data_IF_628637453930
#
_entry.id   IF_628637453930
#
_cell.length_a   1.000
_cell.length_b   1.000
_cell.length_c   1.000
_cell.angle_alpha   90.00
_cell.angle_beta   90.00
_cell.angle_gamma   90.00
#
_symmetry.space_group_name_H-M   'P 1'
#
loop_
_entity.id
_entity.type
_entity.pdbx_description
1 polymer ?
#
# COMPACT_ATOMS: atom_id res chain seq x y z
N UNK A 1 -12.78 12.04 8.61
CA UNK A 1 -11.41 11.75 8.26
C UNK A 1 -10.21 11.11 8.91
N UNK A 2 -9.38 10.17 8.92
CA UNK A 2 -8.11 9.81 9.37
C UNK A 2 -6.60 9.54 8.28
N UNK A 3 -5.82 10.19 8.29
CA UNK A 3 -4.91 9.43 7.79
C UNK A 3 -3.45 9.44 8.75
N UNK A 4 -2.80 8.54 8.62
CA UNK A 4 -1.50 7.93 8.81
C UNK A 4 -0.63 7.26 8.65
N UNK A 5 0.55 7.82 8.39
CA UNK A 5 1.84 6.63 7.64
C UNK A 5 2.38 5.63 8.32
N UNK A 6 1.94 4.35 7.55
CA UNK A 6 2.47 3.63 8.30
C UNK A 6 4.00 3.05 8.36
N UNK A 7 4.52 2.87 9.24
CA UNK A 7 5.54 2.47 9.60
C UNK A 7 6.09 1.18 9.37
N UNK A 8 7.11 0.76 9.46
CA UNK A 8 7.47 -0.97 9.72
C UNK A 8 8.05 -0.94 11.00
N UNK A 9 7.63 -0.50 12.14
CA UNK A 9 7.50 -0.60 13.25
C UNK A 9 5.79 -1.31 13.34
N UNK A 10 5.27 -1.14 12.44
CA UNK A 10 3.31 -0.95 12.74
C UNK A 10 2.93 -2.04 12.08
N UNK A 11 3.86 -2.25 10.85
CA UNK A 11 3.44 -2.95 9.52
C UNK A 11 4.49 -3.18 9.05
N UNK A 12 5.27 -4.75 9.59
CA UNK A 12 6.39 -4.85 9.05
C UNK A 12 6.50 -5.34 7.82
N UNK A 13 5.48 -5.76 6.61
CA UNK A 13 5.50 -5.45 5.21
C UNK A 13 5.75 -4.38 4.55
N UNK A 14 5.60 -3.12 5.27
CA UNK A 14 5.67 -2.20 4.52
C UNK A 14 6.84 -1.94 4.26
N UNK A 15 8.02 -2.32 5.11
CA UNK A 15 9.67 -2.54 4.56
C UNK A 15 9.72 -3.76 3.26
N UNK A 16 9.32 -4.65 2.99
CA UNK A 16 9.06 -5.36 2.27
C UNK A 16 8.65 -4.98 0.68
N UNK A 17 7.19 -3.87 0.88
CA UNK A 17 6.62 -3.20 -0.36
C UNK A 17 7.96 -2.31 -0.84
N UNK A 18 7.83 -1.47 0.30
CA UNK A 18 9.55 -0.51 0.02
C UNK A 18 9.88 -0.96 -0.98
N UNK A 19 10.98 -2.10 -0.40
CA UNK A 19 11.95 -2.50 -1.12
C UNK A 19 12.00 -3.14 -2.93
N UNK A 20 10.93 -3.76 -3.23
CA UNK A 20 10.00 -4.50 -3.70
C UNK A 20 9.76 -3.70 -5.14
N UNK A 21 9.08 -2.95 -4.42
CA UNK A 21 8.19 -1.88 -5.65
C UNK A 21 8.90 -0.05 -5.74
N UNK A 22 10.01 -0.04 -5.35
CA UNK A 22 10.05 1.34 -5.08
C UNK A 22 9.24 2.39 -4.51
N UNK A 23 8.94 1.82 -3.40
CA UNK A 23 7.48 2.53 -2.39
C UNK A 23 8.35 3.32 -1.71
N UNK A 24 8.40 5.14 -1.44
CA UNK A 24 8.39 5.24 -0.61
C UNK A 24 7.64 5.97 0.80
N UNK A 25 6.67 6.08 0.80
CA UNK A 25 5.33 6.21 1.06
C UNK A 25 4.42 5.27 1.34
N UNK A 26 3.85 4.68 2.72
CA UNK A 26 2.52 3.65 2.32
C UNK A 26 1.75 4.84 3.63
N UNK A 27 0.53 5.37 3.36
CA UNK A 27 -0.59 5.96 3.85
C UNK A 27 -1.37 4.86 4.80
N UNK A 28 -2.15 4.80 5.64
CA UNK A 28 -3.66 4.17 5.87
C UNK A 28 -4.48 5.39 6.24
N UNK A 29 -5.29 5.25 5.39
CA UNK A 29 -6.44 5.94 5.90
C UNK A 29 -8.17 5.63 5.93
N UNK A 30 -8.64 6.42 7.19
CA UNK A 30 -10.08 5.76 7.21
C UNK A 30 -11.58 7.06 6.77
N UNK A 31 -12.29 6.04 6.54
CA UNK A 31 -13.51 6.83 6.44
C UNK A 31 -14.87 5.96 6.74
N UNK A 32 -15.34 6.25 7.82
CA UNK A 32 -16.60 5.93 7.93
C UNK A 32 -15.52 4.14 8.59
N UNK A 33 -16.49 3.55 7.82
CA UNK A 33 -16.17 1.90 7.91
C UNK A 33 -15.24 1.23 7.02
N UNK A 34 -14.67 2.26 6.48
CA UNK A 34 -13.66 2.22 5.04
C UNK A 34 -12.39 2.17 5.49
N UNK A 35 -11.72 1.22 4.77
CA UNK A 35 -10.12 1.39 5.32
C UNK A 35 -9.71 1.80 4.30
N UNK A 36 -8.70 2.42 3.56
CA UNK A 36 -7.63 2.69 2.16
C UNK A 36 -6.07 2.60 2.53
N UNK A 37 -5.55 2.11 1.86
CA UNK A 37 -3.72 1.90 2.26
C UNK A 37 -3.24 2.51 0.64
N UNK A 38 -2.64 3.03 0.79
CA UNK A 38 -1.99 3.51 -0.75
C UNK A 38 -0.57 3.77 -0.26
N UNK A 39 0.18 3.49 -1.23
CA UNK A 39 1.65 3.22 -1.79
C UNK A 39 2.03 4.17 -2.47
N UNK A 40 2.91 4.94 -2.32
CA UNK A 40 3.28 6.49 -3.46
C UNK A 40 4.60 5.79 -3.86
N UNK A 41 4.71 5.48 -4.97
CA UNK A 41 6.25 5.27 -5.82
C UNK A 41 6.31 5.89 -6.54
N UNK A 42 7.70 5.72 -7.77
CA UNK A 42 8.26 6.59 -8.56
C UNK A 42 6.91 6.42 -9.76
N UNK A 43 6.81 5.03 -10.10
CA UNK A 43 5.65 5.11 -10.54
C UNK A 43 4.13 5.42 -10.55
N UNK A 44 3.92 6.22 -9.63
CA UNK A 44 2.13 6.62 -9.06
C UNK A 44 1.63 5.68 -7.43
N UNK A 45 0.53 5.66 -7.85
CA UNK A 45 0.06 5.94 -6.22
C UNK A 45 -0.83 4.23 -6.40
N UNK A 46 -0.57 3.10 -5.90
CA UNK A 46 -1.35 2.12 -5.71
C UNK A 46 -2.25 2.00 -4.49
N UNK A 47 -3.64 2.05 -4.46
CA UNK A 47 -4.65 2.13 -3.91
C UNK A 47 -5.36 1.00 -3.62
N UNK A 48 -5.57 0.65 -2.45
CA UNK A 48 -6.27 -0.97 -2.05
C UNK A 48 -7.38 -0.19 -0.71
N UNK A 49 -8.54 -1.24 -0.73
CA UNK A 49 -9.83 -0.82 0.14
C UNK A 49 -10.00 -1.91 0.74
N UNK A 50 -10.05 -1.99 1.81
CA UNK A 50 -10.91 -3.07 2.93
C UNK A 50 -11.85 -2.32 4.28
N UNK A 51 -11.85 -2.92 4.62
CA UNK A 51 -12.66 -3.46 6.09
C UNK A 51 -11.66 -3.15 7.06
N UNK A 52 -10.07 -3.28 7.23
CA UNK A 52 -9.58 -3.28 7.95
C UNK A 52 -7.95 -2.65 6.96
N UNK A 53 -7.19 -2.28 7.83
CA UNK A 53 -5.57 -1.98 6.94
C UNK A 53 -5.42 -2.76 6.33
N UNK A 54 -5.28 -4.18 7.03
CA UNK A 54 -4.65 -5.38 6.54
C UNK A 54 -4.94 -5.86 5.17
N UNK A 55 -6.50 -5.85 5.00
CA UNK A 55 -7.10 -5.99 4.10
C UNK A 55 -6.81 -4.98 3.12
N UNK A 56 -7.09 -3.67 3.08
CA UNK A 56 -6.55 -2.42 2.09
C UNK A 56 -4.92 -2.99 1.75
N UNK A 57 -4.47 -2.97 2.85
CA UNK A 57 -2.88 -3.12 2.61
C UNK A 57 -2.38 -4.13 1.15
N UNK A 58 -3.50 -5.60 1.53
CA UNK A 58 -3.38 -6.71 0.43
C UNK A 58 -3.56 -6.63 -0.79
N UNK A 59 -4.47 -5.76 -1.33
CA UNK A 59 -5.17 -5.46 -1.92
C UNK A 59 -4.15 -4.48 -2.72
N UNK A 60 -4.08 -3.44 -1.99
CA UNK A 60 -2.70 -2.28 -2.62
C UNK A 60 -1.46 -2.84 -3.05
N UNK A 61 -0.98 -4.26 -2.18
CA UNK A 61 0.22 -4.84 -2.88
C UNK A 61 -0.23 -5.37 -3.91
N UNK A 62 -1.54 -6.35 -4.12
CA UNK A 62 -1.47 -7.18 -5.69
C UNK A 62 -2.06 -6.05 -6.69
N UNK A 63 -2.49 -4.94 -6.33
CA UNK A 63 -2.26 -3.87 -7.82
C UNK A 63 -0.79 -3.47 -8.06
N UNK A 64 0.19 -3.27 -7.24
CA UNK A 64 1.03 -3.38 -7.66
C UNK A 64 1.97 -4.01 -8.34
N UNK A 65 2.07 -5.13 -7.22
CA UNK A 65 2.24 -6.76 -7.59
C UNK A 65 1.86 -6.57 -9.40
N UNK A 66 0.65 -6.82 -9.57
CA UNK A 66 0.11 -6.83 -10.82
C UNK A 66 0.60 -5.67 -12.14
N UNK A 67 0.78 -4.28 -11.52
CA UNK A 67 1.32 -3.47 -12.41
C UNK A 67 3.46 -3.58 -12.68
N UNK A 68 3.70 -4.38 -11.67
CA UNK A 68 5.43 -4.32 -11.99
C UNK A 68 5.37 -5.75 -12.30
N UNK A 69 4.43 -6.53 -12.54
CA UNK A 69 4.48 -8.05 -13.55
C UNK A 69 4.28 -7.79 -15.23
N UNK A 70 3.01 -6.87 -15.10
CA UNK A 70 3.12 -6.20 -16.24
C UNK A 70 4.00 -5.81 -17.08
N UNK A 71 4.47 -4.97 -16.62
CA UNK A 71 6.16 -4.30 -16.75
C UNK A 71 6.98 -5.29 -17.31
N UNK A 72 7.47 -6.47 -16.58
CA UNK A 72 8.58 -7.09 -16.57
C UNK A 72 9.17 -6.57 -15.60
N UNK A 73 8.88 -5.81 -14.36
CA UNK A 73 10.02 -5.61 -13.44
C UNK A 73 10.05 -6.34 -11.93
N UNK A 74 9.38 -7.43 -12.07
CA UNK A 74 8.90 -8.18 -10.92
C UNK A 74 9.34 -9.66 -10.56
#
# INVERSE_FOLDING_TARGET
>A
MSIKILTENEFPEVSKVKNRFDIFRVIDMKTGKLEIVEFFGKDGVFRGFGKNTREAFKKAKKVAKKYYKDEGRD
#
